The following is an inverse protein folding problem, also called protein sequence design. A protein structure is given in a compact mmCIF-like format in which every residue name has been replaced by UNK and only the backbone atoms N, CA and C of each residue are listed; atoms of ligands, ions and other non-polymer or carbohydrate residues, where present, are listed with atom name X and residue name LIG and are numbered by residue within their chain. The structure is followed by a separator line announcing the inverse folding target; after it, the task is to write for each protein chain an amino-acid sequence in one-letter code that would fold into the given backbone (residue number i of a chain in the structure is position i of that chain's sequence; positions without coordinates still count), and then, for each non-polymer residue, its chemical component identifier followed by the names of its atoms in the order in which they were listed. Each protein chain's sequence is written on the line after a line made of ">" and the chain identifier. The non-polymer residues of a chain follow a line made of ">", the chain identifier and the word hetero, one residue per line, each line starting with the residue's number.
data_IF_350533172123
#
_entry.id   IF_350533172123
#
_cell.length_a   1.000
_cell.length_b   1.000
_cell.length_c   1.000
_cell.angle_alpha   90.00
_cell.angle_beta   90.00
_cell.angle_gamma   90.00
#
_symmetry.space_group_name_H-M   'P 1'
#
loop_
_entity.id
_entity.type
_entity.pdbx_description
1 polymer ?
#
# COMPACT_ATOMS: atom_id res chain seq x y z
N UNK A 1 13.11 24.27 -15.06
CA UNK A 1 11.80 24.93 -13.92
C UNK A 1 12.11 23.02 -13.16
N UNK A 2 11.76 22.96 -12.25
CA UNK A 2 11.39 21.92 -11.74
C UNK A 2 9.79 21.15 -11.75
N UNK A 3 9.41 20.55 -12.27
CA UNK A 3 8.17 20.25 -12.93
C UNK A 3 7.19 19.90 -11.50
N UNK A 4 7.68 19.45 -10.67
CA UNK A 4 7.20 19.60 -9.13
C UNK A 4 6.58 20.58 -8.79
N UNK A 5 6.99 21.74 -8.75
CA UNK A 5 6.87 23.44 -8.80
C UNK A 5 5.86 23.34 -9.60
N UNK A 6 5.97 23.42 -10.79
CA UNK A 6 4.68 23.93 -11.92
C UNK A 6 3.28 23.14 -11.57
N UNK A 7 3.40 21.50 -10.95
CA UNK A 7 2.17 21.09 -10.47
C UNK A 7 1.69 21.68 -9.41
N UNK A 8 2.80 21.80 -8.17
CA UNK A 8 2.05 22.84 -7.14
C UNK A 8 1.74 24.17 -7.27
N UNK A 9 2.45 25.03 -8.24
CA UNK A 9 1.37 26.04 -9.16
C UNK A 9 0.34 26.08 -9.81
N UNK A 10 0.56 24.88 -10.51
CA UNK A 10 -1.13 24.67 -11.43
C UNK A 10 -1.96 24.58 -9.76
N UNK A 11 -2.27 23.46 -8.51
CA UNK A 11 -2.81 23.93 -7.64
C UNK A 11 -3.25 25.00 -6.73
N UNK A 12 -2.37 25.68 -6.74
CA UNK A 12 -2.53 26.99 -5.92
C UNK A 12 -3.86 27.82 -7.22
N UNK A 13 -3.28 28.08 -8.59
CA UNK A 13 -3.90 28.78 -9.12
C UNK A 13 -5.47 28.14 -9.89
N UNK A 14 -5.38 26.83 -9.67
CA UNK A 14 -6.98 26.24 -10.26
C UNK A 14 -7.85 25.82 -9.25
N UNK A 15 -7.32 25.70 -8.23
CA UNK A 15 -8.56 25.72 -6.97
C UNK A 15 -8.43 26.54 -6.15
N UNK A 16 -7.38 27.80 -6.32
CA UNK A 16 -7.62 28.71 -5.16
C UNK A 16 -8.70 29.72 -5.27
N UNK A 17 -9.54 29.34 -6.49
CA UNK A 17 -10.46 30.51 -6.84
C UNK A 17 -12.17 30.20 -5.72
N UNK A 18 -12.50 29.33 -5.58
CA UNK A 18 -14.05 28.82 -5.15
C UNK A 18 -13.88 29.54 -3.62
N UNK A 19 -15.03 30.56 -3.81
CA UNK A 19 -15.23 31.31 -2.09
C UNK A 19 -16.00 30.24 -1.47
N UNK A 20 -15.97 29.78 -0.56
CA UNK A 20 -16.24 29.37 0.61
C UNK A 20 -17.27 27.81 0.63
N UNK A 21 -16.51 26.61 -0.27
CA UNK A 21 -16.58 25.13 -0.54
C UNK A 21 -15.47 24.70 -0.22
N UNK A 22 -15.47 23.19 0.01
CA UNK A 22 -14.27 22.32 0.33
C UNK A 22 -13.41 22.62 -1.06
N UNK A 23 -12.41 22.75 -1.41
CA UNK A 23 -11.38 23.22 -2.53
C UNK A 23 -11.28 21.93 -3.00
N UNK A 24 -12.10 21.25 -4.30
CA UNK A 24 -12.09 20.14 -5.25
C UNK A 24 -13.02 20.09 -6.33
N UNK A 25 -12.77 19.75 -7.39
CA UNK A 25 -12.96 20.31 -8.57
C UNK A 25 -14.46 20.71 -9.02
N UNK A 26 -15.28 21.27 -9.76
CA UNK A 26 -16.57 21.93 -9.82
C UNK A 26 -17.71 21.03 -9.81
N UNK A 27 -17.40 19.36 -10.21
CA UNK A 27 -18.10 18.52 -10.78
C UNK A 27 -18.19 17.53 -9.61
N UNK A 28 -17.67 17.25 -8.11
CA UNK A 28 -17.84 15.89 -7.46
C UNK A 28 -18.98 16.38 -6.09
N UNK A 29 -19.51 15.35 -5.85
CA UNK A 29 -20.08 15.05 -4.77
C UNK A 29 -19.57 16.00 -3.44
N UNK A 30 -19.88 16.59 -2.43
CA UNK A 30 -19.40 16.84 -1.28
C UNK A 30 -18.40 15.89 -0.35
N UNK A 31 -17.20 16.54 -0.38
CA UNK A 31 -15.81 15.69 0.34
C UNK A 31 -16.43 15.67 2.11
N UNK A 32 -16.91 14.57 2.24
CA UNK A 32 -16.98 13.66 3.47
C UNK A 32 -16.48 14.44 4.61
N UNK A 33 -15.35 14.80 4.62
CA UNK A 33 -13.90 15.07 5.63
C UNK A 33 -13.11 13.90 5.81
N UNK A 34 -12.28 13.99 7.00
CA UNK A 34 -10.95 12.78 6.80
C UNK A 34 -11.63 11.60 6.82
N UNK A 35 -12.36 11.23 7.78
CA UNK A 35 -12.99 9.51 7.33
C UNK A 35 -13.59 9.15 6.26
N UNK A 36 -12.65 8.24 5.52
CA UNK A 36 -13.62 7.47 4.16
C UNK A 36 -14.80 7.04 4.24
N UNK A 37 -15.54 7.68 3.60
CA UNK A 37 -17.09 7.38 3.27
C UNK A 37 -17.13 5.50 3.06
N UNK A 38 -16.58 4.71 2.17
CA UNK A 38 -16.45 3.59 1.72
C UNK A 38 -15.83 2.82 3.52
N UNK A 39 -15.04 3.40 3.98
CA UNK A 39 -14.45 2.36 4.84
C UNK A 39 -13.07 1.88 4.84
N UNK A 40 -12.54 1.95 3.60
CA UNK A 40 -11.28 0.81 2.87
C UNK A 40 -10.36 1.54 2.65
N UNK A 41 -9.21 1.12 3.33
CA UNK A 41 -8.15 1.17 3.27
C UNK A 41 -7.04 0.39 1.86
N UNK A 42 -6.80 1.13 0.87
CA UNK A 42 -6.08 0.59 -0.30
C UNK A 42 -4.60 1.02 -0.28
N UNK A 43 -3.41 -0.32 -0.16
CA UNK A 43 -2.34 -0.24 -0.26
C UNK A 43 -1.61 -0.92 -2.00
N UNK A 44 -1.16 0.50 -2.02
CA UNK A 44 -0.58 -0.16 -3.66
C UNK A 44 0.64 0.81 -3.63
N UNK A 45 0.82 0.23 -5.23
CA UNK A 45 2.20 0.86 -5.73
C UNK A 45 2.77 2.14 -6.36
N UNK A 46 3.71 2.54 -5.85
CA UNK A 46 3.69 4.29 -6.18
C UNK A 46 4.03 4.55 -7.48
N UNK A 47 3.63 3.20 -8.37
CA UNK A 47 3.77 3.24 -9.64
C UNK A 47 3.25 4.41 -10.84
N UNK A 48 3.64 5.32 -11.14
CA UNK A 48 2.94 6.58 -11.94
C UNK A 48 1.85 5.81 -12.91
N UNK A 49 1.48 4.94 -13.54
CA UNK A 49 0.77 4.21 -14.19
C UNK A 49 -0.71 3.85 -13.11
N UNK A 50 -0.21 3.77 -11.90
CA UNK A 50 -1.48 3.10 -11.52
C UNK A 50 -2.32 4.90 -11.16
N UNK A 51 -3.70 4.72 -11.21
CA UNK A 51 -4.77 5.93 -10.79
C UNK A 51 -5.86 5.25 -10.17
N UNK A 52 -5.59 4.76 -8.86
CA UNK A 52 -6.40 3.87 -8.02
C UNK A 52 -7.37 4.87 -7.96
N UNK A 53 -8.25 5.81 -8.19
CA UNK A 53 -9.24 6.83 -8.38
C UNK A 53 -10.21 6.21 -9.28
N UNK A 54 -9.33 6.21 -10.33
CA UNK A 54 -10.27 5.52 -11.75
C UNK A 54 -10.20 3.85 -11.88
N UNK A 55 -9.31 3.03 -11.06
CA UNK A 55 -9.11 1.84 -11.23
C UNK A 55 -10.20 1.49 -10.60
N UNK A 56 -10.66 2.00 -9.16
CA UNK A 56 -11.70 1.34 -8.85
C UNK A 56 -13.52 2.55 -8.28
N UNK A 57 -13.56 3.03 -9.53
CA UNK A 57 -14.66 4.27 -9.68
C UNK A 57 -14.68 4.79 -8.15
N UNK A 58 -13.72 5.17 -7.62
CA UNK A 58 -13.73 6.04 -6.00
C UNK A 58 -13.89 7.68 -6.73
N UNK A 59 -14.69 7.97 -6.06
CA UNK A 59 -15.05 9.80 -5.40
C UNK A 59 -14.12 10.28 -4.23
N UNK A 60 -14.02 11.24 -4.33
CA UNK A 60 -12.99 11.83 -3.28
C UNK A 60 -13.48 11.57 -1.90
N UNK A 61 -12.64 11.58 -0.92
CA UNK A 61 -13.11 11.02 0.28
C UNK A 61 -13.83 9.30 0.28
N UNK A 62 -13.89 8.60 -0.50
CA UNK A 62 -14.38 7.40 -0.34
C UNK A 62 -13.59 6.41 0.30
N UNK A 63 -12.27 6.49 -0.08
CA UNK A 63 -10.79 5.33 0.64
C UNK A 63 -9.84 5.99 0.67
N UNK A 64 -8.92 5.51 1.98
CA UNK A 64 -7.32 6.08 2.15
C UNK A 64 -7.12 5.48 0.46
N UNK A 65 -5.99 6.08 0.34
CA UNK A 65 -4.81 5.28 -0.87
C UNK A 65 -3.78 5.46 -0.39
N UNK A 66 -2.92 4.41 0.13
CA UNK A 66 -1.32 4.38 0.51
C UNK A 66 -0.45 3.74 -0.26
N UNK A 67 0.15 4.89 -1.25
CA UNK A 67 1.02 4.16 -2.02
C UNK A 67 2.88 4.17 -1.36
N UNK A 68 3.48 3.49 -1.57
CA UNK A 68 4.36 2.81 -1.14
C UNK A 68 5.19 1.97 -2.03
N UNK A 69 6.43 1.87 -2.40
CA UNK A 69 7.59 1.23 -3.28
C UNK A 69 7.06 -0.25 -2.66
N UNK A 70 6.75 -0.81 -4.41
CA UNK A 70 5.83 -2.52 -4.89
C UNK A 70 4.87 -2.66 -4.07
N UNK A 71 4.22 -1.56 -3.32
CA UNK A 71 3.02 -1.71 -2.57
C UNK A 71 3.20 -2.55 -1.78
N UNK A 72 4.17 -2.96 -1.11
CA UNK A 72 4.38 -3.55 0.27
C UNK A 72 3.61 -3.73 1.64
N UNK A 73 2.67 -4.29 2.13
CA UNK A 73 1.85 -3.85 2.92
C UNK A 73 2.76 -3.47 4.59
N UNK A 74 4.11 -3.93 4.95
CA UNK A 74 5.12 -3.86 5.59
C UNK A 74 5.23 -2.47 6.27
N UNK A 75 5.70 -1.97 4.86
CA UNK A 75 6.06 -0.71 4.66
C UNK A 75 5.19 0.52 5.07
N UNK A 76 4.10 0.31 4.85
CA UNK A 76 2.39 0.84 4.74
C UNK A 76 1.75 0.76 6.10
N UNK A 77 2.59 -0.12 7.17
CA UNK A 77 1.92 -0.56 8.03
C UNK A 77 2.12 0.28 9.06
N UNK A 78 2.37 1.61 9.54
CA UNK A 78 1.58 2.44 10.35
C UNK A 78 1.30 3.76 9.82
N UNK A 79 -0.09 3.63 8.42
CA UNK A 79 -0.72 4.18 8.00
C UNK A 79 -1.94 3.52 8.11
N UNK A 80 -1.60 2.08 7.72
CA UNK A 80 -3.20 1.09 7.85
C UNK A 80 -3.20 1.16 9.47
N UNK A 81 -2.38 1.18 10.43
CA UNK A 81 -2.68 1.58 11.80
C UNK A 81 -3.90 2.61 12.26
N UNK A 82 -3.36 4.10 11.58
CA UNK A 82 -4.06 5.08 11.83
C UNK A 82 -5.47 5.15 10.96
N UNK A 83 -5.33 4.43 9.48
CA UNK A 83 -6.55 4.77 9.07
C UNK A 83 -7.92 3.54 9.47
N UNK A 84 -7.63 2.47 9.76
CA UNK A 84 -8.08 1.79 11.01
C UNK A 84 -8.49 2.21 12.25
N UNK A 85 -7.56 2.37 13.26
CA UNK A 85 -8.12 2.61 14.60
C UNK A 85 -8.44 4.28 15.25
N UNK A 86 -7.75 5.09 14.04
CA UNK A 86 -8.20 6.66 14.34
C UNK A 86 -9.22 6.97 13.61
N UNK A 87 -9.22 6.67 11.80
CA UNK A 87 -10.21 7.18 10.93
C UNK A 87 -11.19 6.18 10.53
N UNK A 88 -11.11 4.81 11.29
CA UNK A 88 -12.41 3.92 11.02
C UNK A 88 -12.11 3.17 9.66
N UNK A 89 -11.26 2.77 9.19
CA UNK A 89 -11.42 1.82 8.15
C UNK A 89 -11.94 0.73 8.58
N UNK A 90 -12.14 -0.26 7.58
CA UNK A 90 -12.59 -2.00 8.43
C UNK A 90 -12.17 -2.95 6.99
N UNK A 91 -12.31 -2.49 6.15
CA UNK A 91 -11.43 -3.04 4.34
C UNK A 91 -10.35 -3.22 4.44
N UNK A 92 -8.96 -3.37 3.83
CA UNK A 92 -7.74 -3.37 3.56
C UNK A 92 -7.88 -4.22 2.27
N UNK A 93 -7.76 -3.46 1.06
CA UNK A 93 -7.35 -4.16 -0.13
C UNK A 93 -5.55 -3.98 0.03
N UNK A 94 -5.11 -5.12 -0.46
CA UNK A 94 -3.27 -5.47 -0.80
C UNK A 94 -3.49 -5.56 -2.56
N UNK A 95 -2.65 -3.98 -3.11
CA UNK A 95 -3.02 -4.43 -5.17
C UNK A 95 -1.70 -4.22 -5.13
N UNK A 96 -0.70 -5.52 -5.71
CA UNK A 96 0.19 -5.22 -6.59
C UNK A 96 -0.37 -5.14 -8.03
N UNK A 97 0.90 -5.26 -8.76
CA UNK A 97 0.32 -4.77 -10.06
C UNK A 97 1.71 -5.49 -11.01
N UNK A 98 1.19 -6.19 -12.30
CA UNK A 98 2.33 -6.32 -13.52
C UNK A 98 3.48 -5.30 -13.71
N UNK A 99 4.40 -5.69 -14.33
CA UNK A 99 5.64 -4.89 -14.53
C UNK A 99 6.05 -4.21 -13.15
N UNK A 100 5.73 -4.15 -12.31
CA UNK A 100 6.41 -3.45 -11.28
C UNK A 100 8.33 -3.24 -11.37
N UNK A 101 8.32 -1.98 -11.41
CA UNK A 101 10.06 -1.40 -10.42
C UNK A 101 10.59 -2.66 -9.74
N UNK A 102 9.97 -2.41 -8.92
CA UNK A 102 10.39 -3.59 -7.62
C UNK A 102 10.73 -5.12 -7.54
N UNK A 103 10.50 -5.43 -8.88
CA UNK A 103 10.86 -6.66 -9.47
C UNK A 103 11.75 -6.88 -10.23
N UNK A 104 12.57 -5.80 -10.97
CA UNK A 104 13.71 -5.71 -11.53
C UNK A 104 14.66 -6.00 -11.00
N UNK A 105 15.00 -5.79 -9.70
CA UNK A 105 16.67 -6.30 -9.27
C UNK A 105 16.34 -7.42 -8.83
N UNK A 106 16.99 -8.18 -9.08
CA UNK A 106 17.63 -9.59 -9.27
C UNK A 106 17.50 -10.56 -7.78
N UNK A 107 17.77 -9.21 -6.94
CA UNK A 107 18.00 -9.83 -5.41
C UNK A 107 18.00 -8.35 -4.57
N UNK A 108 17.71 -8.47 -3.07
CA UNK A 108 17.90 -7.56 -2.05
C UNK A 108 19.48 -7.15 -2.59
N UNK A 109 20.73 -7.60 -2.21
CA UNK A 109 21.74 -7.43 -2.36
C UNK A 109 22.38 -7.09 -3.57
N UNK A 110 21.77 -7.19 -4.97
CA UNK A 110 21.58 -6.41 -6.04
C UNK A 110 21.58 -4.84 -5.88
N UNK A 111 20.54 -4.81 -5.40
CA UNK A 111 19.56 -3.71 -5.30
C UNK A 111 20.25 -2.33 -4.56
N UNK A 112 21.02 -3.63 -3.18
CA UNK A 112 21.83 -2.37 -2.26
C UNK A 112 23.30 -2.23 -2.47
N UNK A 113 23.93 -3.11 -3.62
CA UNK A 113 24.97 -2.83 -4.28
C UNK A 113 24.93 -1.93 -5.13
N UNK A 114 23.61 -1.89 -6.08
CA UNK A 114 23.55 -0.56 -6.93
C UNK A 114 23.60 0.55 -6.49
N UNK A 115 22.66 0.63 -5.11
CA UNK A 115 22.73 2.02 -4.67
C UNK A 115 23.59 2.32 -4.03
N UNK A 116 24.44 0.97 -3.23
CA UNK A 116 25.67 1.68 -2.72
C UNK A 116 27.00 2.24 -3.74
N UNK A 117 27.06 1.66 -5.11
CA UNK A 117 27.79 2.04 -6.17
C UNK A 117 27.17 3.66 -6.29
N UNK A 118 25.96 4.32 -6.64
CA UNK A 118 25.37 5.03 -6.56
C UNK A 118 25.89 6.74 -5.72
N UNK A 119 25.70 6.04 -4.30
CA UNK A 119 26.42 6.69 -3.63
C UNK A 119 27.98 6.97 -2.61
N UNK A 120 28.69 6.55 -3.70
CA UNK A 120 29.93 6.49 -3.84
C UNK A 120 30.64 5.44 -2.56
N UNK A 121 30.18 4.47 -2.32
CA UNK A 121 30.27 3.56 -1.51
C UNK A 121 29.63 3.83 0.30
N UNK A 122 28.76 4.70 -0.01
CA UNK A 122 27.95 4.37 1.59
C UNK A 122 26.80 3.12 1.70
N UNK A 123 27.30 2.88 2.88
CA UNK A 123 26.49 1.32 3.17
C UNK A 123 25.28 2.00 3.40
N UNK A 124 24.40 1.06 2.85
CA UNK A 124 22.59 0.53 2.75
C UNK A 124 21.98 -0.56 3.60
N UNK A 125 23.55 -0.74 4.31
CA UNK A 125 23.10 -2.50 4.59
C UNK A 125 21.37 -2.95 5.68
N UNK A 126 21.71 -1.44 6.19
CA UNK A 126 20.22 -1.32 7.22
C UNK A 126 19.22 -1.33 6.29
N UNK A 127 18.73 -1.17 5.03
CA UNK A 127 17.71 -1.05 4.53
C UNK A 127 17.36 -2.21 3.20
N UNK A 128 16.09 -2.84 3.72
CA UNK A 128 15.52 -3.46 2.67
C UNK A 128 14.25 -2.54 2.11
N UNK A 129 14.74 -2.64 0.73
CA UNK A 129 13.88 -2.73 -0.44
C UNK A 129 12.62 -3.09 -1.05
N UNK A 130 12.44 -4.61 -0.21
CA UNK A 130 11.42 -5.57 0.36
C UNK A 130 10.63 -5.53 -1.59
N UNK A 131 12.00 -6.29 -2.33
CA UNK A 131 11.30 -6.56 -3.75
C UNK A 131 10.50 -7.35 -4.04
N UNK A 132 9.84 -7.68 -4.76
CA UNK A 132 8.88 -8.23 -5.09
C UNK A 132 9.36 -9.42 -5.52
N UNK A 133 8.52 -10.64 -5.51
CA UNK A 133 8.71 -12.25 -6.12
C UNK A 133 8.49 -11.70 -7.51
N UNK A 134 8.93 -12.90 -8.22
CA UNK A 134 8.80 -13.41 -9.39
C UNK A 134 7.54 -13.46 -9.42
N UNK A 135 6.76 -14.83 -8.44
CA UNK A 135 5.47 -14.44 -8.91
C UNK A 135 4.93 -13.44 -7.74
N UNK A 136 4.12 -12.61 -8.95
CA UNK A 136 3.74 -11.09 -7.87
C UNK A 136 2.54 -11.95 -6.78
N UNK A 137 1.63 -12.70 -7.01
CA UNK A 137 0.44 -13.52 -6.48
C UNK A 137 1.05 -14.18 -5.17
N UNK A 138 2.28 -14.60 -5.16
CA UNK A 138 3.37 -15.09 -3.82
C UNK A 138 3.32 -13.68 -3.15
N UNK A 139 3.65 -12.64 -3.68
CA UNK A 139 4.13 -11.35 -2.81
C UNK A 139 2.63 -10.55 -2.30
N UNK A 140 1.92 -10.92 -3.00
CA UNK A 140 0.53 -10.86 -2.27
C UNK A 140 0.23 -11.33 -1.29
N UNK A 141 0.24 -12.62 -1.49
CA UNK A 141 -0.01 -13.37 -0.41
C UNK A 141 0.52 -13.59 0.75
N UNK A 142 1.83 -13.21 0.88
CA UNK A 142 2.95 -12.62 1.53
C UNK A 142 2.06 -11.43 2.66
N UNK A 143 2.24 -10.46 1.80
CA UNK A 143 1.60 -8.99 2.60
C UNK A 143 0.42 -9.44 3.07
N UNK A 144 -0.62 -10.02 2.40
CA UNK A 144 -1.92 -10.18 3.06
C UNK A 144 -1.83 -11.29 4.59
N UNK A 145 -0.93 -11.89 4.33
CA UNK A 145 -0.97 -13.22 5.91
C UNK A 145 -0.19 -12.33 6.57
N UNK A 146 0.78 -11.25 6.14
CA UNK A 146 1.50 -10.55 7.13
C UNK A 146 0.50 -9.52 7.76
N UNK A 147 -0.50 -8.84 7.45
CA UNK A 147 -1.67 -7.94 7.73
C UNK A 147 -2.54 -8.94 8.68
N UNK A 148 -3.04 -9.95 7.93
CA UNK A 148 -3.66 -11.19 8.98
C UNK A 148 -3.35 -11.36 10.29
N UNK A 149 -1.88 -11.63 10.37
CA UNK A 149 -1.19 -12.16 11.84
C UNK A 149 -0.89 -11.08 12.68
N UNK A 150 -0.72 -9.72 12.29
CA UNK A 150 -0.54 -8.79 12.31
C UNK A 150 -1.44 -8.21 13.90
N UNK A 151 -0.47 -8.02 15.13
CA UNK A 151 -1.19 -7.92 16.00
C UNK A 151 -1.86 -6.18 16.09
N UNK A 152 -0.99 -5.44 15.07
CA UNK A 152 -1.97 -4.14 14.95
C UNK A 152 -2.92 -3.58 14.33
N UNK A 153 -3.93 -5.00 13.21
CA UNK A 153 -4.22 -4.67 12.48
C UNK A 153 -6.04 -5.36 13.70
N UNK A 154 -6.79 -4.77 13.37
CA UNK A 154 -8.43 -5.17 14.21
C UNK A 154 -8.33 -6.19 13.51
N UNK A 155 -8.60 -7.40 15.00
CA UNK A 155 -9.34 -8.41 14.77
C UNK A 155 -10.55 -8.36 13.84
N UNK A 156 -11.14 -9.40 12.89
CA UNK A 156 -11.68 -9.06 12.20
C UNK A 156 -12.18 -8.03 11.01
N UNK A 157 -10.74 -7.28 10.67
CA UNK A 157 -10.73 -6.81 9.35
C UNK A 157 -10.74 -7.45 8.17
N UNK A 158 -11.43 -7.04 7.35
CA UNK A 158 -11.92 -7.76 5.70
C UNK A 158 -10.08 -7.59 5.20
N UNK A 159 -9.33 -8.25 4.70
CA UNK A 159 -8.36 -8.13 3.66
C UNK A 159 -8.66 -9.07 2.81
N UNK A 160 -8.43 -8.54 2.03
CA UNK A 160 -7.98 -8.83 0.32
C UNK A 160 -7.08 -8.37 -0.55
N UNK A 161 -6.18 -9.68 -1.23
CA UNK A 161 -5.32 -9.48 -1.81
C UNK A 161 -5.90 -9.52 -3.62
N UNK A 162 -4.83 -8.70 -4.01
CA UNK A 162 -5.01 -7.99 -5.72
C UNK A 162 -3.99 -8.17 -6.98
N UNK A 163 -3.88 -8.40 -7.61
CA UNK A 163 -2.70 -8.10 -8.84
C UNK A 163 -3.55 -7.30 -9.72
N UNK A 164 -3.27 -6.19 -10.40
CA UNK A 164 -3.51 -5.68 -11.25
C UNK A 164 -2.84 -5.33 -12.34
N UNK A 165 -3.22 -5.90 -13.76
CA UNK A 165 -2.62 -5.99 -15.08
C UNK A 165 -2.17 -4.78 -15.61
N UNK A 166 -0.98 -3.76 -15.65
CA UNK A 166 -1.07 -2.59 -16.31
C UNK A 166 -1.67 -1.95 -17.34
N UNK A 167 -1.35 -3.31 -18.21
CA UNK A 167 -1.31 -3.51 -19.43
C UNK A 167 -2.98 -4.03 -20.20
N UNK A 168 -3.83 -4.33 -19.50
CA UNK A 168 -4.97 -4.85 -19.83
C UNK A 168 -5.94 -3.43 -19.00
N UNK A 169 -5.81 -3.11 -17.96
CA UNK A 169 -6.17 -2.74 -17.29
C UNK A 169 -7.15 -3.12 -16.25
N UNK A 170 -7.43 -4.56 -15.95
CA UNK A 170 -8.00 -5.42 -15.74
C UNK A 170 -7.40 -5.92 -13.95
N UNK A 171 -8.17 -6.62 -13.31
CA UNK A 171 -7.60 -6.70 -11.80
C UNK A 171 -8.16 -8.03 -11.31
N UNK A 172 -6.51 -8.57 -11.29
CA UNK A 172 -7.76 -10.07 -10.33
C UNK A 172 -7.30 -10.30 -8.98
N UNK A 173 -8.30 -11.10 -8.54
CA UNK A 173 -8.02 -11.46 -6.68
C UNK A 173 -7.10 -12.36 -6.59
N UNK A 174 -6.56 -12.56 -5.65
CA UNK A 174 -5.53 -13.52 -5.44
C UNK A 174 -6.25 -14.40 -3.84
N UNK A 175 -6.53 -15.16 -4.59
CA UNK A 175 -6.93 -16.41 -3.15
C UNK A 175 -6.02 -16.61 -2.21
N UNK A 176 -5.88 -16.58 -0.87
CA UNK A 176 -5.19 -16.80 0.21
C UNK A 176 -5.80 -17.80 0.65
N UNK A 177 -5.42 -19.07 0.86
CA UNK A 177 -5.96 -20.42 1.50
C UNK A 177 -6.38 -20.22 3.37
N UNK A 178 -7.14 -20.90 3.47
CA UNK A 178 -7.72 -20.87 4.96
C UNK A 178 -8.75 -20.01 4.97
N UNK A 179 -9.84 -20.00 4.52
CA UNK A 179 -11.18 -20.05 4.31
C UNK A 179 -12.01 -21.37 4.08
N UNK A 180 -12.46 -22.13 4.81
CA UNK A 180 -12.95 -22.98 5.45
C UNK A 180 -12.45 -24.00 5.98
N UNK A 181 -12.47 -23.58 7.58
CA UNK A 181 -12.93 -24.99 8.16
C UNK A 181 -12.58 -24.17 9.94
N UNK A 182 -13.68 -24.16 10.73
CA UNK A 182 -13.50 -24.34 12.32
C UNK A 182 -12.69 -25.26 12.55
N UNK A 183 -11.15 -25.04 12.59
CA UNK A 183 -10.32 -25.66 13.76
C UNK A 183 -10.01 -25.74 14.91
N UNK A 184 -10.45 -26.51 15.75
CA UNK A 184 -10.45 -26.67 17.42
C UNK A 184 -8.95 -26.68 17.20
N UNK A 185 -8.51 -26.19 18.27
CA UNK A 185 -7.14 -25.70 19.26
C UNK A 185 -6.42 -26.83 18.72
N UNK A 186 -5.09 -25.96 18.30
CA UNK A 186 -4.03 -26.14 18.31
C UNK A 186 -2.69 -25.24 18.64
N UNK A 187 -2.01 -25.53 20.06
CA UNK A 187 -0.99 -24.27 20.15
C UNK A 187 -0.10 -24.43 19.54
N UNK A 188 0.64 -23.52 18.35
CA UNK A 188 1.93 -23.37 17.85
C UNK A 188 2.96 -22.31 19.02
N UNK A 189 3.74 -22.51 19.04
CA UNK A 189 4.75 -21.66 19.59
C UNK A 189 5.68 -20.65 18.65
N UNK A 190 5.40 -19.10 18.96
CA UNK A 190 7.12 -18.89 19.33
C UNK A 190 7.69 -18.22 18.66
N UNK A 191 7.70 -18.29 16.90
CA UNK A 191 8.77 -18.04 15.94
C UNK A 191 8.40 -16.83 15.38
N UNK A 192 7.32 -16.46 14.95
CA UNK A 192 6.55 -15.29 13.65
C UNK A 192 6.73 -13.81 14.23
N UNK A 193 6.33 -13.87 15.53
CA UNK A 193 5.80 -12.69 16.14
C UNK A 193 7.27 -11.62 16.13
N UNK A 194 8.52 -12.64 16.39
CA UNK A 194 9.67 -11.92 16.18
C UNK A 194 10.38 -11.41 14.92
N UNK A 195 9.74 -11.89 13.86
CA UNK A 195 10.43 -11.44 12.40
C UNK A 195 9.38 -9.92 11.92
N UNK A 196 7.93 -9.72 12.28
CA UNK A 196 7.42 -8.66 12.73
C UNK A 196 7.54 -7.70 13.28
N UNK A 197 8.55 -8.05 14.60
CA UNK A 197 8.82 -7.20 15.67
C UNK A 197 10.07 -6.81 14.86
N UNK A 198 10.91 -7.60 14.77
CA UNK A 198 11.95 -7.16 13.31
C UNK A 198 11.85 -5.74 12.69
N UNK A 199 10.76 -6.23 11.78
CA UNK A 199 10.42 -5.20 10.33
C UNK A 199 10.19 -4.07 11.32
N UNK A 200 8.92 -4.02 12.56
CA UNK A 200 8.60 -2.78 12.82
C UNK A 200 9.82 -2.10 13.96
N UNK A 201 10.86 -2.79 14.26
CA UNK A 201 11.73 -1.95 14.88
C UNK A 201 13.16 -1.27 13.87
N UNK A 202 12.99 -1.99 12.81
CA UNK A 202 13.69 -1.54 11.84
C UNK A 202 13.14 0.49 11.27
N UNK A 203 12.01 0.70 11.36
CA UNK A 203 11.31 1.28 10.31
C UNK A 203 11.05 2.68 11.88
N UNK A 204 11.05 2.52 13.00
CA UNK A 204 10.46 3.47 14.08
C UNK A 204 12.07 3.82 14.68
#
# INVERSE_FOLDING_TARGET
>A
MFKAREYAHHCNTTYSTSPSGPVQSAAMKPNPGPPPTAQIAIVTCMDARLDPFSMFNLSLGEAHVIRVGGGRAPDALRSLIASEHVLGTKEIMVVHHTDCGYSKAPSEDAARAEVRASLGGKSVDWMSFMLLKKDLKESVRDDVRFLKESPYIKQGATISGWVYDTTKGTIEEVVVEGEGEEAVGSKAEGGLVSEISKVVHQVI
#
